data_IF_928965734183
#
_entry.id   IF_928965734183
#
_cell.length_a   1.000
_cell.length_b   1.000
_cell.length_c   1.000
_cell.angle_alpha   90.00
_cell.angle_beta   90.00
_cell.angle_gamma   90.00
#
_symmetry.space_group_name_H-M   'P 1'
#
loop_
_entity.id
_entity.type
_entity.pdbx_description
1 polymer ?
#
# COMPACT_ATOMS: atom_id res chain seq x y z
N UNK A 1 39.14 -47.50 3.74
CA UNK A 1 38.48 -48.72 3.66
C UNK A 1 37.16 -47.97 3.51
N UNK A 2 36.31 -47.87 2.22
CA UNK A 2 35.35 -48.68 1.55
C UNK A 2 34.05 -47.92 2.22
N UNK A 3 32.99 -47.51 1.18
CA UNK A 3 32.54 -47.51 -0.27
C UNK A 3 31.67 -47.13 -0.06
N UNK A 4 31.17 -46.38 -1.64
CA UNK A 4 30.04 -46.32 -2.17
C UNK A 4 28.62 -46.05 -1.41
N UNK A 5 27.69 -45.49 -2.16
CA UNK A 5 27.15 -45.28 -3.11
C UNK A 5 26.23 -44.11 -3.35
N UNK A 6 26.52 -43.84 -4.84
CA UNK A 6 25.46 -42.80 -5.30
C UNK A 6 24.11 -43.23 -5.45
N UNK A 7 23.01 -42.89 -5.64
CA UNK A 7 21.76 -42.88 -6.88
C UNK A 7 20.88 -41.42 -6.78
N UNK A 8 21.25 -41.19 -8.32
CA UNK A 8 20.46 -40.40 -8.68
C UNK A 8 19.08 -40.77 -9.31
N UNK A 9 17.73 -40.33 -8.94
CA UNK A 9 16.74 -39.83 -9.64
C UNK A 9 16.05 -38.74 -9.88
N UNK A 10 15.72 -38.40 -11.22
CA UNK A 10 15.41 -37.31 -12.01
C UNK A 10 13.91 -36.94 -12.26
N UNK A 11 12.99 -36.26 -12.30
CA UNK A 11 11.58 -35.83 -11.64
C UNK A 11 10.98 -36.73 -12.93
N UNK A 12 9.45 -36.93 -12.20
CA UNK A 12 8.23 -37.57 -13.00
C UNK A 12 7.35 -36.15 -13.19
N UNK A 13 7.27 -36.72 -14.60
CA UNK A 13 5.89 -35.50 -15.86
C UNK A 13 5.22 -36.63 -16.10
N UNK A 14 4.12 -36.51 -15.73
CA UNK A 14 2.85 -37.39 -16.01
C UNK A 14 1.93 -36.40 -17.47
N UNK A 15 2.41 -36.41 -18.24
CA UNK A 15 2.06 -36.35 -19.63
C UNK A 15 0.69 -37.28 -19.27
N UNK A 16 -0.71 -36.76 -19.65
CA UNK A 16 -2.20 -37.63 -20.25
C UNK A 16 -2.10 -37.00 -21.58
N UNK A 17 -1.87 -38.31 -22.48
CA UNK A 17 -2.65 -38.20 -23.40
C UNK A 17 -4.10 -38.79 -23.95
N UNK A 18 -4.39 -38.70 -24.10
CA UNK A 18 -5.82 -39.21 -24.85
C UNK A 18 -6.29 -39.20 -26.05
N UNK A 19 -5.97 -40.50 -26.54
CA UNK A 19 -6.39 -40.89 -28.23
C UNK A 19 -7.47 -41.07 -28.42
N UNK A 20 -8.13 -40.93 -29.31
CA UNK A 20 -9.69 -41.20 -29.82
C UNK A 20 -9.02 -41.31 -31.65
N UNK A 21 -9.48 -42.55 -31.75
CA UNK A 21 -9.34 -42.99 -33.09
C UNK A 21 -10.67 -42.62 -34.11
N UNK A 22 -10.10 -42.91 -35.36
CA UNK A 22 -10.71 -42.68 -36.75
C UNK A 22 -11.78 -43.53 -37.04
N UNK A 23 -12.90 -42.68 -38.07
CA UNK A 23 -13.54 -43.27 -38.63
C UNK A 23 -13.37 -42.83 -40.04
N UNK A 24 -13.34 -43.49 -41.00
CA UNK A 24 -14.30 -43.21 -42.33
C UNK A 24 -13.53 -42.08 -43.40
N UNK A 25 -13.06 -42.50 -44.46
CA UNK A 25 -12.38 -41.86 -45.75
C UNK A 25 -13.67 -41.73 -46.76
N UNK A 26 -13.71 -40.96 -47.28
CA UNK A 26 -13.76 -40.80 -48.92
C UNK A 26 -14.57 -39.23 -49.01
N UNK A 27 -13.89 -39.15 -50.25
CA UNK A 27 -13.68 -37.69 -51.34
C UNK A 27 -15.09 -36.98 -51.50
N UNK A 28 -15.47 -35.84 -51.10
CA UNK A 28 -16.64 -34.73 -51.60
C UNK A 28 -16.05 -33.39 -51.72
N UNK A 29 -15.70 -32.44 -52.25
CA UNK A 29 -15.84 -31.06 -52.75
C UNK A 29 -16.76 -30.55 -52.34
N UNK A 30 -17.19 -29.57 -51.20
CA UNK A 30 -18.22 -29.04 -51.08
C UNK A 30 -18.21 -27.75 -50.49
N UNK A 31 -17.90 -26.37 -50.61
CA UNK A 31 -17.87 -25.48 -50.01
C UNK A 31 -18.54 -24.71 -48.72
N UNK A 32 -18.54 -25.35 -47.32
CA UNK A 32 -19.51 -24.89 -46.52
C UNK A 32 -18.57 -23.88 -46.32
N UNK A 33 -19.82 -22.08 -45.44
CA UNK A 33 -19.30 -21.69 -44.73
C UNK A 33 -19.18 -21.83 -43.38
N UNK A 34 -17.35 -21.37 -43.05
CA UNK A 34 -17.05 -21.73 -41.52
C UNK A 34 -18.05 -20.85 -40.65
N UNK A 35 -18.70 -20.77 -39.55
CA UNK A 35 -19.43 -20.36 -38.60
C UNK A 35 -17.80 -19.00 -38.03
N UNK A 36 -17.87 -18.24 -37.97
CA UNK A 36 -16.76 -17.68 -37.51
C UNK A 36 -17.02 -17.18 -35.44
N UNK A 37 -16.49 -17.99 -35.22
CA UNK A 37 -17.04 -17.68 -33.81
C UNK A 37 -16.38 -16.77 -33.01
N UNK A 38 -16.91 -15.45 -33.17
CA UNK A 38 -16.04 -14.21 -32.74
C UNK A 38 -15.85 -14.73 -31.43
N UNK A 39 -15.02 -15.11 -30.94
CA UNK A 39 -14.48 -15.26 -28.88
C UNK A 39 -14.46 -13.56 -29.08
N UNK A 40 -15.15 -12.77 -28.22
CA UNK A 40 -15.19 -11.35 -27.87
C UNK A 40 -14.13 -11.28 -26.77
N UNK A 41 -13.15 -11.72 -26.52
CA UNK A 41 -11.88 -11.62 -25.32
C UNK A 41 -12.44 -9.96 -24.46
N UNK A 42 -12.93 -10.89 -23.35
CA UNK A 42 -13.01 -9.44 -22.55
C UNK A 42 -11.70 -8.76 -22.68
N UNK A 43 -12.05 -7.21 -22.51
CA UNK A 43 -11.25 -6.00 -22.69
C UNK A 43 -10.91 -6.10 -21.24
N UNK A 44 -9.08 -6.48 -20.76
CA UNK A 44 -8.96 -6.26 -19.46
C UNK A 44 -9.19 -4.67 -18.74
N UNK A 45 -10.38 -5.43 -17.94
CA UNK A 45 -11.05 -3.87 -17.10
C UNK A 45 -9.59 -3.29 -16.19
N UNK A 46 -9.01 -2.50 -16.95
CA UNK A 46 -7.75 -2.10 -16.30
C UNK A 46 -8.50 -1.00 -15.07
N UNK A 47 -7.59 -1.68 -13.67
CA UNK A 47 -8.38 -1.35 -12.77
C UNK A 47 -7.58 0.09 -12.46
N UNK A 48 -8.63 1.18 -12.47
CA UNK A 48 -8.60 2.93 -11.80
C UNK A 48 -7.88 2.76 -10.62
N UNK A 49 -6.27 2.79 -10.59
CA UNK A 49 -5.71 3.04 -9.35
C UNK A 49 -6.43 4.86 -9.19
N UNK A 50 -6.90 4.87 -7.77
CA UNK A 50 -7.27 6.08 -7.04
C UNK A 50 -6.10 7.06 -6.75
N UNK A 51 -6.24 7.84 -7.75
CA UNK A 51 -4.85 9.24 -7.29
C UNK A 51 -5.13 10.29 -6.35
N UNK A 52 -6.20 9.95 -5.58
CA UNK A 52 -6.92 11.03 -4.74
C UNK A 52 -7.34 10.39 -2.91
N UNK A 53 -6.93 10.66 -2.32
CA UNK A 53 -7.00 10.26 -0.91
C UNK A 53 -8.64 10.35 -0.51
N UNK A 54 -8.99 8.89 0.30
CA UNK A 54 -10.55 8.84 0.49
C UNK A 54 -10.70 9.80 1.41
N UNK A 55 -12.06 10.52 1.44
CA UNK A 55 -12.44 11.51 1.94
C UNK A 55 -13.59 11.20 2.81
N UNK A 56 -13.84 11.47 4.20
CA UNK A 56 -14.97 10.85 5.18
C UNK A 56 -15.25 11.94 5.81
N UNK A 57 -16.37 12.41 6.22
CA UNK A 57 -17.07 12.86 7.00
C UNK A 57 -16.67 12.63 8.66
N UNK A 58 -16.03 11.56 9.17
CA UNK A 58 -15.76 10.94 10.10
C UNK A 58 -14.48 11.12 10.26
N UNK A 59 -13.71 12.00 11.15
CA UNK A 59 -12.34 11.62 11.45
C UNK A 59 -11.76 10.63 11.81
N UNK A 60 -10.71 10.50 10.58
CA UNK A 60 -9.41 9.44 10.81
C UNK A 60 -8.80 9.48 10.14
N UNK A 61 -7.37 8.63 10.57
CA UNK A 61 -5.86 8.35 10.11
C UNK A 61 -5.46 7.65 9.35
N UNK A 62 -5.23 7.66 8.37
CA UNK A 62 -4.63 6.64 7.27
C UNK A 62 -3.32 6.62 6.68
N UNK A 63 -2.84 5.52 5.93
CA UNK A 63 -1.55 5.85 5.02
C UNK A 63 -1.99 5.90 3.35
N UNK A 64 -1.50 6.44 2.47
CA UNK A 64 -1.74 6.98 1.03
C UNK A 64 -0.23 6.70 0.37
N UNK A 65 -0.75 6.38 -0.65
CA UNK A 65 -1.47 5.43 -1.39
C UNK A 65 -1.24 4.24 -0.97
N UNK A 66 -2.52 3.43 -0.87
CA UNK A 66 -2.36 1.78 -0.19
C UNK A 66 -1.30 0.50 -0.79
N UNK A 67 -1.02 1.29 -2.42
CA UNK A 67 0.27 0.54 -2.54
C UNK A 67 1.42 1.69 -3.26
N UNK A 68 2.50 1.21 -2.96
CA UNK A 68 3.80 2.05 -3.62
C UNK A 68 4.61 1.25 -4.33
N UNK A 69 6.07 1.41 -5.44
CA UNK A 69 6.33 0.86 -5.59
C UNK A 69 8.36 1.67 -5.64
N UNK A 70 9.60 0.75 -4.71
CA UNK A 70 10.26 1.90 -4.82
C UNK A 70 10.91 2.36 -6.01
N UNK A 71 11.66 3.20 -6.40
CA UNK A 71 12.36 3.58 -7.25
C UNK A 71 14.00 3.13 -7.54
N UNK A 72 14.79 2.68 -8.66
CA UNK A 72 15.73 2.28 -8.73
C UNK A 72 16.61 2.65 -7.75
N UNK A 73 16.47 3.37 -6.91
CA UNK A 73 17.54 3.99 -6.07
C UNK A 73 16.56 3.43 -4.40
N UNK A 74 15.68 2.19 -4.98
CA UNK A 74 15.12 2.10 -3.50
C UNK A 74 14.49 2.72 -2.06
N UNK A 75 14.01 4.16 -2.98
CA UNK A 75 13.19 5.09 -2.23
C UNK A 75 12.07 4.93 -2.92
N UNK A 76 11.26 5.39 -1.99
CA UNK A 76 9.56 5.67 -1.89
C UNK A 76 9.06 6.92 -0.87
N UNK A 77 8.03 7.52 -1.51
CA UNK A 77 7.05 8.15 -0.24
C UNK A 77 5.74 7.65 -0.53
N UNK A 78 5.06 7.74 0.84
CA UNK A 78 3.69 7.74 0.95
C UNK A 78 2.88 9.20 1.89
N UNK A 79 2.19 9.03 2.92
CA UNK A 79 1.39 9.98 3.23
C UNK A 79 0.78 9.45 4.04
N UNK A 80 0.46 10.25 5.29
CA UNK A 80 0.11 9.76 6.71
C UNK A 80 -1.40 10.69 6.75
N UNK A 81 -2.39 10.61 5.99
CA UNK A 81 -3.41 11.29 5.62
C UNK A 81 -4.62 11.42 6.98
N UNK A 82 -4.67 12.88 7.00
CA UNK A 82 -5.97 12.74 8.38
C UNK A 82 -7.58 13.44 7.78
N UNK A 83 -8.56 12.47 7.33
CA UNK A 83 -9.87 13.45 7.53
C UNK A 83 -10.26 13.98 8.87
N UNK A 84 -10.25 15.26 8.97
CA UNK A 84 -10.68 15.65 10.48
C UNK A 84 -12.05 15.87 10.23
N UNK A 85 -13.08 15.26 9.31
CA UNK A 85 -14.55 15.50 9.94
C UNK A 85 -15.07 17.21 10.20
N UNK A 86 -15.52 17.02 11.46
CA UNK A 86 -15.43 18.86 11.81
C UNK A 86 -15.14 19.34 12.97
N UNK A 87 -13.78 18.62 12.86
CA UNK A 87 -12.73 19.14 14.23
C UNK A 87 -12.07 19.67 13.11
N UNK A 88 -11.05 21.24 14.08
CA UNK A 88 -10.26 21.79 13.67
C UNK A 88 -8.82 20.81 13.85
N UNK A 89 -7.99 20.51 13.50
CA UNK A 89 -7.01 19.73 14.35
C UNK A 89 -5.61 21.08 14.48
N UNK A 90 -4.90 21.03 15.83
CA UNK A 90 -4.61 21.58 16.59
C UNK A 90 -2.92 20.80 16.44
N UNK A 91 -2.58 19.62 16.13
CA UNK A 91 -1.92 19.00 16.50
C UNK A 91 -1.83 17.52 16.68
N UNK A 92 -0.88 16.68 16.50
CA UNK A 92 -1.10 15.23 16.69
C UNK A 92 0.15 14.58 16.95
N UNK A 93 0.43 13.25 16.75
CA UNK A 93 1.57 12.35 16.83
C UNK A 93 1.06 11.12 16.47
N UNK A 94 1.70 10.18 15.72
CA UNK A 94 1.66 9.77 14.44
C UNK A 94 3.06 8.54 14.88
N UNK A 95 2.86 7.32 15.22
CA UNK A 95 3.62 6.05 14.97
C UNK A 95 3.41 5.03 14.37
N UNK A 96 4.45 4.59 13.59
CA UNK A 96 4.51 4.08 12.51
C UNK A 96 5.31 2.87 12.76
N UNK A 97 5.27 1.78 12.28
CA UNK A 97 5.42 0.39 12.89
C UNK A 97 5.65 -0.62 11.28
N UNK A 98 7.00 -1.29 11.66
CA UNK A 98 7.87 -1.06 10.17
C UNK A 98 8.70 -2.60 9.81
N UNK A 99 8.56 -2.83 11.41
CA UNK A 99 9.34 -4.03 11.84
C UNK A 99 9.65 -5.34 10.65
N UNK A 100 9.13 -5.72 10.03
CA UNK A 100 8.43 -6.95 9.34
C UNK A 100 8.25 -6.40 7.46
N UNK A 101 8.71 -5.10 7.36
CA UNK A 101 8.11 -4.80 5.87
C UNK A 101 9.13 -5.11 4.74
N UNK A 102 10.39 -5.24 5.89
CA UNK A 102 12.00 -5.11 4.87
C UNK A 102 12.84 -3.89 4.13
N UNK A 103 11.64 -2.82 4.71
CA UNK A 103 12.38 -1.45 4.83
C UNK A 103 12.60 -0.62 5.78
N UNK A 104 12.90 0.24 5.62
CA UNK A 104 13.74 1.21 6.66
C UNK A 104 12.73 2.50 5.98
N UNK A 105 12.45 3.71 7.59
CA UNK A 105 12.03 4.76 7.43
C UNK A 105 13.58 5.60 7.44
N UNK A 106 13.26 6.56 6.56
CA UNK A 106 14.32 7.38 6.12
C UNK A 106 14.02 9.08 6.65
N UNK A 107 12.93 9.54 6.16
CA UNK A 107 12.95 10.84 7.12
C UNK A 107 11.08 10.84 6.80
N UNK A 108 11.12 11.72 7.64
CA UNK A 108 9.60 12.38 7.85
C UNK A 108 9.40 13.94 7.21
N UNK A 109 8.72 14.40 6.44
CA UNK A 109 7.98 15.68 6.53
C UNK A 109 6.89 16.28 6.68
N UNK A 110 6.84 17.66 7.16
CA UNK A 110 5.60 17.89 7.88
C UNK A 110 4.61 18.02 6.60
N UNK A 111 3.25 17.59 6.46
CA UNK A 111 2.31 17.88 5.48
C UNK A 111 1.88 19.38 5.89
N UNK A 112 0.49 19.07 4.77
CA UNK A 112 -0.14 20.65 5.13
C UNK A 112 -1.40 20.68 5.77
N UNK A 113 -1.63 19.77 6.73
CA UNK A 113 -2.57 19.79 7.58
C UNK A 113 -2.60 20.80 8.53
N UNK A 114 -1.13 20.70 9.25
CA UNK A 114 -0.72 22.16 10.30
C UNK A 114 -0.56 23.24 9.75
N UNK A 115 -0.52 23.47 8.56
CA UNK A 115 0.05 25.01 8.17
C UNK A 115 1.33 24.77 7.46
N UNK A 116 1.90 25.77 7.13
CA UNK A 116 3.47 25.93 6.38
C UNK A 116 4.35 24.87 7.42
N UNK A 117 4.56 25.57 8.72
CA UNK A 117 5.52 25.64 9.50
C UNK A 117 5.25 24.82 10.81
N UNK A 118 4.91 23.73 10.73
CA UNK A 118 4.32 23.28 11.94
C UNK A 118 5.20 22.92 13.01
N UNK A 119 5.04 22.94 14.65
CA UNK A 119 6.08 22.66 15.33
C UNK A 119 6.25 21.28 15.43
N UNK A 120 7.91 20.90 15.48
CA UNK A 120 7.81 19.44 16.21
C UNK A 120 8.26 18.97 17.45
N UNK A 121 7.42 18.83 17.94
CA UNK A 121 6.93 18.23 19.53
C UNK A 121 7.92 16.92 19.68
N UNK A 122 7.80 16.13 18.70
CA UNK A 122 8.54 14.73 18.69
C UNK A 122 9.05 14.14 17.34
N UNK A 123 10.28 13.55 17.45
CA UNK A 123 10.82 13.28 15.74
C UNK A 123 12.28 11.97 16.13
N UNK A 124 11.60 11.07 15.60
CA UNK A 124 12.21 9.51 16.54
C UNK A 124 12.20 8.89 14.98
N UNK A 125 13.61 8.07 14.65
CA UNK A 125 13.22 6.92 13.38
C UNK A 125 14.36 6.32 13.94
N UNK A 126 13.87 4.80 14.77
CA UNK A 126 14.46 3.63 15.18
C UNK A 126 14.27 2.76 14.39
N UNK A 127 15.41 2.36 13.48
CA UNK A 127 15.25 1.00 12.44
C UNK A 127 15.55 -0.45 12.94
N UNK A 128 16.19 -0.27 14.30
CA UNK A 128 16.48 -1.17 14.86
C UNK A 128 15.39 -2.13 15.39
N UNK A 129 14.73 -1.14 15.99
CA UNK A 129 13.65 -1.45 16.71
C UNK A 129 11.53 -1.73 15.73
N UNK A 130 12.24 -0.94 14.78
CA UNK A 130 11.51 -0.89 13.14
C UNK A 130 9.89 0.17 13.81
N UNK A 131 10.61 1.14 14.21
CA UNK A 131 9.14 2.06 14.86
C UNK A 131 9.85 3.76 14.47
N UNK A 132 8.69 4.37 14.13
CA UNK A 132 9.04 5.95 13.79
C UNK A 132 7.94 6.56 14.66
N UNK A 133 8.28 7.73 15.02
CA UNK A 133 7.77 8.70 15.61
C UNK A 133 7.69 9.94 15.45
N UNK A 134 6.36 10.61 14.94
CA UNK A 134 6.53 12.36 14.66
C UNK A 134 5.18 12.70 15.23
N UNK A 135 5.52 13.38 16.40
CA UNK A 135 3.96 15.08 16.87
C UNK A 135 4.61 16.02 16.15
N UNK A 136 3.95 16.65 15.77
CA UNK A 136 3.72 18.04 14.92
C UNK A 136 2.29 18.88 15.86
N UNK A 137 2.61 19.82 15.55
CA UNK A 137 1.39 21.14 16.45
C UNK A 137 1.57 22.50 15.02
N UNK A 138 0.07 22.45 15.11
CA UNK A 138 -0.36 23.63 14.40
C UNK A 138 0.82 25.21 15.33
N UNK A 139 1.19 26.41 14.69
CA UNK A 139 1.12 27.49 15.08
C UNK A 139 0.46 28.69 15.16
N UNK A 140 -0.12 29.40 16.41
CA UNK A 140 -1.34 30.30 15.58
C UNK A 140 -2.37 29.31 16.31
N UNK A 141 -3.66 30.01 15.93
CA UNK A 141 -5.18 29.63 16.03
C UNK A 141 -5.33 28.04 15.34
N UNK A 142 -5.98 27.64 16.04
CA UNK A 142 -6.76 26.68 15.08
C UNK A 142 -8.43 26.99 14.53
N UNK A 143 -8.65 26.60 13.78
CA UNK A 143 -10.50 26.75 13.55
C UNK A 143 -11.24 25.27 12.56
N UNK A 144 -12.38 25.29 13.48
CA UNK A 144 -12.86 24.30 12.79
C UNK A 144 -13.89 24.76 11.77
N UNK A 145 -14.17 23.88 11.32
CA UNK A 145 -13.48 22.52 10.40
C UNK A 145 -12.20 22.92 9.85
N UNK A 146 -11.13 21.63 10.04
CA UNK A 146 -9.85 22.02 9.44
C UNK A 146 -9.95 21.18 8.17
N UNK A 147 -9.26 21.62 6.86
CA UNK A 147 -9.67 20.80 6.00
C UNK A 147 -8.69 19.65 6.34
N UNK A 148 -9.10 18.29 5.36
CA UNK A 148 -8.57 16.94 5.47
C UNK A 148 -7.36 17.51 4.44
N UNK A 149 -6.34 16.48 4.76
CA UNK A 149 -4.90 17.15 4.65
C UNK A 149 -3.77 16.25 4.87
N UNK A 150 -2.73 16.15 4.29
CA UNK A 150 -1.40 15.72 4.81
C UNK A 150 -0.68 16.10 5.83
N UNK A 151 -0.71 15.06 7.41
CA UNK A 151 -0.32 15.45 8.69
C UNK A 151 1.48 15.11 8.25
N UNK A 152 1.48 14.31 7.55
CA UNK A 152 3.00 14.08 7.31
C UNK A 152 3.25 13.67 5.82
N UNK A 153 4.58 13.49 5.73
CA UNK A 153 4.83 12.24 4.24
C UNK A 153 6.14 11.79 4.50
N UNK A 154 6.13 10.84 4.68
CA UNK A 154 7.27 9.02 5.09
C UNK A 154 8.10 8.31 3.90
N UNK A 155 9.25 9.07 4.33
CA UNK A 155 10.11 8.44 2.99
C UNK A 155 10.28 7.23 3.56
N UNK A 156 10.53 5.95 2.61
CA UNK A 156 10.98 4.52 3.01
C UNK A 156 12.09 4.00 2.14
N UNK A 157 12.91 3.81 3.01
CA UNK A 157 14.39 2.64 1.94
C UNK A 157 13.70 1.20 2.34
N UNK A 158 13.64 0.59 0.93
CA UNK A 158 13.82 -0.55 0.60
C UNK A 158 14.30 -1.44 -0.74
N UNK A 159 14.51 -2.53 -0.89
CA UNK A 159 15.25 -3.14 -1.83
C UNK A 159 14.51 -2.49 -3.33
N UNK A 160 15.55 -2.11 -4.09
CA UNK A 160 14.60 -1.33 -5.80
C UNK A 160 13.86 -2.38 -6.56
N UNK A 161 12.89 -1.51 -6.73
CA UNK A 161 11.82 -1.74 -7.58
C UNK A 161 10.69 -2.78 -6.86
N UNK A 162 10.75 -2.48 -5.08
CA UNK A 162 10.17 -3.68 -4.45
C UNK A 162 8.46 -3.11 -4.25
N UNK A 163 7.65 -3.61 -4.87
CA UNK A 163 6.09 -2.87 -4.31
C UNK A 163 5.92 -3.29 -2.79
N UNK A 164 5.25 -2.54 -2.20
CA UNK A 164 5.59 -2.26 -0.52
C UNK A 164 3.45 -2.04 -0.58
N UNK A 165 2.89 -2.76 0.03
CA UNK A 165 1.48 -2.83 0.85
C UNK A 165 1.55 -1.98 1.85
N UNK A 166 1.47 -0.71 1.55
CA UNK A 166 1.29 0.08 2.86
C UNK A 166 0.11 -0.21 3.85
N UNK A 167 -0.83 -0.66 3.95
CA UNK A 167 -1.46 -0.85 5.13
C UNK A 167 -0.91 -2.33 5.70
N UNK A 168 0.27 -2.80 5.42
CA UNK A 168 1.05 -3.71 5.97
C UNK A 168 1.72 -3.09 7.38
N UNK A 169 1.48 -1.67 7.12
CA UNK A 169 2.62 -0.84 7.98
C UNK A 169 1.32 -0.63 8.96
N UNK A 170 2.15 -0.76 10.29
CA UNK A 170 1.04 -0.51 11.33
C UNK A 170 1.23 1.21 11.46
N UNK A 171 0.05 1.70 11.74
CA UNK A 171 -0.35 2.69 12.23
C UNK A 171 -1.02 3.07 13.93
N UNK A 172 -0.58 3.86 14.29
CA UNK A 172 -1.32 4.37 15.61
C UNK A 172 -1.05 6.40 15.12
N UNK A 173 -2.51 6.52 15.79
CA UNK A 173 -2.16 8.13 16.13
C UNK A 173 -2.79 8.63 16.82
N UNK A 174 -2.57 9.60 17.64
CA UNK A 174 -3.34 10.70 18.46
C UNK A 174 -3.52 12.04 17.64
N UNK A 175 -4.67 12.43 18.00
CA UNK A 175 -4.95 13.96 17.12
C UNK A 175 -6.16 14.95 18.10
N UNK A 176 -5.04 15.99 18.33
CA UNK A 176 -5.51 16.90 18.94
C UNK A 176 -6.65 18.02 18.31
N UNK A 177 -7.94 18.57 18.85
CA UNK A 177 -8.19 19.56 18.16
C UNK A 177 -8.24 20.83 18.65
N UNK A 178 -9.03 21.75 18.17
CA UNK A 178 -8.76 23.40 18.27
C UNK A 178 -9.22 23.67 19.68
N UNK A 179 -9.52 22.55 20.57
CA UNK A 179 -9.89 23.09 22.32
C UNK A 179 -9.03 22.35 22.90
N UNK A 180 -8.05 21.75 21.92
CA UNK A 180 -7.02 20.81 22.57
C UNK A 180 -7.35 19.74 23.47
N UNK A 181 -8.45 18.84 23.11
CA UNK A 181 -9.03 17.89 23.48
C UNK A 181 -8.87 16.54 22.11
N UNK A 182 -8.72 15.22 22.42
CA UNK A 182 -8.32 14.29 21.96
C UNK A 182 -9.76 14.06 20.57
N UNK A 183 -9.32 14.21 19.89
CA UNK A 183 -10.47 13.92 18.52
C UNK A 183 -10.58 12.42 18.40
N UNK A 184 -12.04 11.79 18.45
CA UNK A 184 -12.40 10.41 18.57
C UNK A 184 -12.21 9.97 17.14
N UNK A 185 -10.68 9.66 17.17
CA UNK A 185 -10.64 8.74 15.48
C UNK A 185 -11.56 7.89 15.21
N UNK A 186 -11.92 7.32 13.74
CA UNK A 186 -12.59 6.23 13.83
C UNK A 186 -11.15 5.45 13.19
N UNK A 187 -11.31 3.93 12.81
CA UNK A 187 -11.16 2.75 12.24
C UNK A 187 -8.99 3.10 12.49
N UNK A 188 -8.74 3.66 13.44
CA UNK A 188 -6.99 3.49 13.93
C UNK A 188 -6.86 2.21 14.34
N UNK A 189 -6.28 1.22 13.75
CA UNK A 189 -5.54 0.31 14.86
C UNK A 189 -5.45 0.87 16.18
N UNK A 190 -6.02 0.41 17.42
CA UNK A 190 -5.32 0.50 18.82
C UNK A 190 -4.25 0.18 18.65
N UNK A 191 -3.18 0.42 19.08
CA UNK A 191 -1.73 -0.66 19.52
C UNK A 191 -2.27 -1.32 20.28
#
# INVERSE_FOLDING_TARGET
MRGSRRMWMLPLVVVVVAIVAACGSDDETSVTPQPTSTFLTPIPTAAIVSTTPPVSSQPNVFLWPLEIRTGSNGMATFTVWVNTGLFGISGGEVTLRYSDSGCSVQAFASGTLLGEDPLVGHGTIDNDAGVAVLALARVGPTQAPSASGSFATVTLGCPSNTAVDIPSLGLSALMADHEFEQVPLVGGSAG
#
